data_IF_909998271930
#
_entry.id   IF_909998271930
#
_cell.length_a   1.000
_cell.length_b   1.000
_cell.length_c   1.000
_cell.angle_alpha   90.00
_cell.angle_beta   90.00
_cell.angle_gamma   90.00
#
_symmetry.space_group_name_H-M   'P 1'
#
loop_
_entity.id
_entity.type
_entity.pdbx_description
1 polymer ?
#
# COMPACT_ATOMS: atom_id res chain seq x y z
N UNK A 1 -14.44 5.37 -0.78
CA UNK A 1 -14.16 6.95 -1.50
C UNK A 1 -12.58 6.11 -2.28
N UNK A 2 -12.27 6.45 -3.69
CA UNK A 2 -11.44 6.03 -4.63
C UNK A 2 -11.12 7.14 -4.54
N UNK A 3 -9.50 7.11 -4.88
CA UNK A 3 -8.76 8.55 -5.31
C UNK A 3 -7.41 8.20 -5.94
N UNK A 4 -7.55 9.06 -7.42
CA UNK A 4 -6.56 9.04 -8.54
C UNK A 4 -5.94 9.97 -8.56
N UNK A 5 -4.72 10.65 -7.64
CA UNK A 5 -3.99 10.10 -7.35
C UNK A 5 -4.13 11.10 -5.59
N UNK A 6 -3.47 10.50 -4.35
CA UNK A 6 -3.14 11.14 -3.43
C UNK A 6 -1.87 12.51 -3.60
N UNK A 7 -0.71 11.68 -4.59
CA UNK A 7 -0.06 12.74 -4.92
C UNK A 7 0.19 13.92 -5.75
N UNK A 8 -1.31 13.86 -6.53
CA UNK A 8 -1.87 14.86 -7.57
C UNK A 8 -2.58 15.66 -6.72
N UNK A 9 -3.48 15.13 -5.54
CA UNK A 9 -3.99 15.90 -4.24
C UNK A 9 -3.07 16.67 -3.74
N UNK A 10 -2.02 16.13 -3.48
CA UNK A 10 -1.17 16.98 -2.46
C UNK A 10 -0.09 18.12 -3.69
N UNK A 11 0.36 17.60 -4.61
CA UNK A 11 1.21 19.21 -5.60
C UNK A 11 -0.07 19.86 -5.79
N UNK A 12 -1.19 19.52 -5.86
CA UNK A 12 -2.27 20.45 -6.25
C UNK A 12 -1.85 21.59 -5.00
N UNK A 13 -2.76 21.06 -3.38
CA UNK A 13 -2.21 22.09 -2.36
C UNK A 13 -0.72 22.41 -1.98
N UNK A 14 0.42 21.76 -2.95
CA UNK A 14 1.79 22.41 -3.09
C UNK A 14 1.17 23.76 -3.57
N UNK A 15 1.35 23.48 -4.53
CA UNK A 15 0.92 24.53 -5.59
C UNK A 15 0.23 25.59 -5.71
N UNK A 16 -0.99 25.59 -4.47
CA UNK A 16 -1.95 26.57 -4.24
C UNK A 16 -1.14 27.65 -2.64
N UNK A 17 -0.32 26.51 -2.09
CA UNK A 17 0.18 27.45 -0.98
C UNK A 17 1.44 28.07 -1.52
N UNK A 18 2.37 27.42 -2.28
CA UNK A 18 3.48 28.05 -2.75
C UNK A 18 3.10 29.50 -2.87
N UNK A 19 1.77 29.58 -3.76
CA UNK A 19 1.84 31.40 -4.44
C UNK A 19 1.68 32.01 -3.44
N UNK A 20 1.43 31.11 -2.06
CA UNK A 20 1.11 32.50 -1.34
C UNK A 20 2.45 32.87 -0.27
N UNK A 21 3.14 32.97 -0.78
CA UNK A 21 5.09 33.34 -0.15
C UNK A 21 5.17 32.61 0.61
N UNK A 22 4.82 31.80 1.66
CA UNK A 22 5.34 30.40 2.89
C UNK A 22 6.56 29.95 2.37
N UNK A 23 7.21 29.93 3.72
CA UNK A 23 8.37 28.67 3.05
C UNK A 23 8.45 27.33 2.76
N UNK A 24 9.55 27.35 2.07
CA UNK A 24 9.36 25.37 1.85
C UNK A 24 10.10 24.47 2.48
N UNK A 25 9.69 23.30 3.21
CA UNK A 25 10.28 22.21 4.06
C UNK A 25 10.94 20.84 2.89
N UNK A 26 11.47 19.77 3.52
CA UNK A 26 11.86 18.16 3.01
C UNK A 26 11.26 18.82 1.45
N UNK A 27 12.06 17.98 0.48
CA UNK A 27 11.43 17.77 -1.05
C UNK A 27 10.90 18.67 -1.65
N UNK A 28 10.79 20.23 -1.05
CA UNK A 28 10.21 21.59 -1.92
C UNK A 28 8.81 21.83 -1.36
N UNK A 29 8.57 20.96 -0.45
CA UNK A 29 6.63 21.41 -0.16
C UNK A 29 6.80 22.16 0.91
N UNK A 30 6.08 22.86 0.63
CA UNK A 30 5.74 24.09 1.21
C UNK A 30 4.71 23.77 2.77
N UNK A 31 5.34 24.32 3.68
CA UNK A 31 5.12 24.00 4.91
C UNK A 31 3.49 24.23 5.03
N UNK A 32 3.13 23.34 5.40
CA UNK A 32 1.64 23.01 5.97
C UNK A 32 0.75 22.54 4.87
N UNK A 33 1.38 22.57 3.58
CA UNK A 33 0.67 22.24 2.55
C UNK A 33 -0.41 20.79 2.37
N UNK A 34 0.77 19.83 3.04
CA UNK A 34 0.01 18.27 2.96
C UNK A 34 -0.92 18.04 4.83
N UNK A 35 -1.21 19.25 5.31
CA UNK A 35 -1.82 19.00 5.91
C UNK A 35 -3.51 18.53 6.09
N UNK A 36 -4.35 19.52 5.26
CA UNK A 36 -4.94 19.11 4.78
C UNK A 36 -5.56 17.65 3.93
N UNK A 37 -4.67 17.42 2.72
CA UNK A 37 -4.76 16.34 2.02
C UNK A 37 -4.63 14.82 3.39
N UNK A 38 -3.53 15.69 4.17
CA UNK A 38 -3.18 14.07 5.29
C UNK A 38 -4.49 14.13 6.16
N UNK A 39 -5.56 15.04 6.69
CA UNK A 39 -6.96 15.05 7.63
C UNK A 39 -7.80 14.19 6.81
N UNK A 40 -7.58 14.57 5.24
CA UNK A 40 -8.67 13.73 4.61
C UNK A 40 -8.14 12.42 4.18
N UNK A 41 -7.35 12.20 4.24
CA UNK A 41 -6.34 10.36 4.20
C UNK A 41 -7.39 9.75 5.43
N UNK A 42 -6.83 10.21 6.77
CA UNK A 42 -6.94 9.99 8.21
C UNK A 42 -8.48 10.12 8.53
N UNK A 43 -9.39 10.66 7.69
CA UNK A 43 -10.86 10.36 7.72
C UNK A 43 -11.47 9.03 7.65
N UNK A 44 -10.84 8.33 6.98
CA UNK A 44 -10.84 6.85 6.94
C UNK A 44 -11.20 6.05 7.93
N UNK A 45 -12.52 5.50 8.83
CA UNK A 45 -13.15 4.99 9.83
C UNK A 45 -14.25 4.61 10.21
N UNK A 46 -14.56 3.54 10.79
CA UNK A 46 -15.60 3.15 11.27
C UNK A 46 -16.07 4.18 12.36
N UNK A 47 -17.44 4.39 12.16
CA UNK A 47 -18.51 5.42 12.96
C UNK A 47 -19.25 4.72 14.09
N UNK A 48 -19.31 5.48 15.61
CA UNK A 48 -20.08 4.47 16.42
C UNK A 48 -21.77 4.65 16.29
N UNK A 49 -22.29 6.01 15.38
CA UNK A 49 -23.32 5.50 14.67
C UNK A 49 -23.60 5.10 14.12
N UNK A 50 -23.50 3.89 13.33
CA UNK A 50 -22.91 3.24 12.27
C UNK A 50 -22.20 4.17 11.03
N UNK A 51 -22.60 2.59 10.27
CA UNK A 51 -22.01 3.20 8.96
C UNK A 51 -19.99 3.76 9.20
N UNK A 52 -19.29 3.36 7.67
CA UNK A 52 -18.41 3.17 7.93
C UNK A 52 -17.32 3.95 6.01
N UNK A 53 -16.14 4.78 6.59
CA UNK A 53 -15.84 5.68 5.33
C UNK A 53 -14.57 4.78 5.14
N UNK A 54 -14.04 4.04 4.09
CA UNK A 54 -12.83 3.50 3.30
C UNK A 54 -12.45 4.41 2.40
N UNK A 55 -11.67 4.52 2.38
CA UNK A 55 -10.57 5.05 1.45
C UNK A 55 -8.96 4.36 0.70
N UNK A 56 -9.60 3.99 -0.58
CA UNK A 56 -8.28 3.78 -1.34
C UNK A 56 -8.06 4.76 -2.41
N UNK A 57 -6.43 5.32 -1.75
CA UNK A 57 -5.86 5.96 -2.57
C UNK A 57 -4.24 5.49 -3.05
N UNK A 58 -4.22 5.87 -4.77
CA UNK A 58 -2.93 5.60 -5.59
C UNK A 58 -2.28 6.51 -5.08
N UNK A 59 -0.87 6.47 -5.04
CA UNK A 59 0.30 6.99 -4.08
C UNK A 59 1.75 6.65 -5.60
N UNK A 60 2.29 7.71 -6.25
CA UNK A 60 3.21 7.66 -7.55
C UNK A 60 4.37 7.55 -6.41
N UNK A 61 5.06 6.49 -6.77
CA UNK A 61 6.77 6.38 -5.83
C UNK A 61 7.51 6.16 -6.85
N UNK A 62 8.82 6.41 -6.73
CA UNK A 62 10.39 6.35 -7.97
C UNK A 62 9.46 7.35 -9.48
N UNK A 63 9.16 8.61 -8.92
CA UNK A 63 8.92 9.15 -10.25
C UNK A 63 10.35 10.01 -10.74
N UNK A 64 11.16 9.72 -9.46
CA UNK A 64 12.50 10.72 -9.66
C UNK A 64 12.14 12.36 -8.74
N UNK A 65 10.77 12.31 -8.47
CA UNK A 65 10.75 13.68 -7.52
C UNK A 65 10.95 13.49 -5.91
N UNK A 66 11.99 14.22 -5.40
CA UNK A 66 11.74 14.75 -4.09
C UNK A 66 10.30 15.44 -3.28
N UNK A 67 9.92 16.00 -4.18
CA UNK A 67 8.38 15.83 -3.97
C UNK A 67 7.29 14.84 -3.73
N UNK A 68 7.72 14.06 -4.93
CA UNK A 68 6.62 12.95 -4.66
C UNK A 68 7.19 11.57 -3.53
N UNK A 69 8.44 11.45 -3.38
CA UNK A 69 9.22 10.91 -2.19
C UNK A 69 8.47 11.33 -0.69
N UNK A 70 8.69 12.93 -0.87
CA UNK A 70 8.12 13.61 0.54
C UNK A 70 6.97 13.39 1.10
N UNK A 71 5.89 13.18 0.11
CA UNK A 71 4.56 13.35 -0.67
C UNK A 71 4.30 11.54 0.11
N UNK A 72 4.79 10.98 -0.12
CA UNK A 72 4.69 9.45 0.02
C UNK A 72 4.71 9.13 1.86
N UNK A 73 6.00 9.42 1.97
CA UNK A 73 6.55 9.31 3.33
C UNK A 73 5.40 9.81 4.27
N UNK A 74 5.40 11.34 4.13
CA UNK A 74 3.96 11.31 4.72
C UNK A 74 2.54 10.74 5.08
N UNK A 75 2.23 10.31 4.24
CA UNK A 75 1.51 9.50 4.02
C UNK A 75 1.52 7.57 4.25
N UNK A 76 2.29 7.43 4.14
CA UNK A 76 2.35 6.10 4.75
C UNK A 76 2.62 6.06 5.97
N UNK A 77 2.62 6.69 6.62
CA UNK A 77 2.30 7.00 8.56
C UNK A 77 0.96 6.64 8.74
N UNK A 78 -0.25 7.16 7.83
CA UNK A 78 -1.78 7.35 8.07
C UNK A 78 -2.63 6.18 7.74
N UNK A 79 -1.80 5.44 6.46
CA UNK A 79 -2.36 4.58 5.78
C UNK A 79 -2.15 3.00 6.67
N UNK A 80 -3.43 1.70 6.92
CA UNK A 80 -3.37 1.23 7.51
C UNK A 80 -3.14 -0.25 6.13
N UNK A 81 -3.28 -0.44 5.44
CA UNK A 81 -2.43 -1.19 4.56
C UNK A 81 -1.48 -0.27 2.94
N UNK A 82 -0.92 -1.15 2.87
CA UNK A 82 -0.49 -0.64 1.75
C UNK A 82 -0.18 -1.55 0.24
N UNK A 83 -0.74 -1.74 -0.30
CA UNK A 83 -0.29 -2.35 -2.08
C UNK A 83 0.80 -2.11 -2.69
N UNK A 84 1.84 -2.26 -2.91
CA UNK A 84 3.31 -1.65 -3.78
C UNK A 84 3.41 -2.71 -4.96
N UNK A 85 3.05 -1.88 -6.10
CA UNK A 85 3.56 -2.77 -7.36
C UNK A 85 5.17 -2.64 -7.60
N UNK A 86 5.46 -3.44 -8.37
CA UNK A 86 7.01 -3.81 -9.15
C UNK A 86 6.61 -3.58 -10.17
N UNK A 87 7.69 -2.81 -10.93
CA UNK A 87 7.96 -2.40 -12.47
C UNK A 87 8.67 -3.80 -13.17
N UNK A 88 9.72 -4.26 -12.85
CA UNK A 88 10.45 -5.45 -13.00
C UNK A 88 9.45 -6.91 -12.87
N UNK A 89 8.56 -7.25 -12.34
CA UNK A 89 7.80 -8.21 -11.93
C UNK A 89 6.68 -7.87 -13.95
N UNK A 90 5.80 -6.21 -13.59
CA UNK A 90 5.29 -6.18 -14.65
C UNK A 90 6.06 -6.63 -16.09
N UNK A 91 7.50 -5.94 -16.16
CA UNK A 91 7.91 -6.00 -17.47
C UNK A 91 8.27 -7.19 -17.88
N UNK A 92 7.86 -8.54 -16.87
CA UNK A 92 8.05 -9.84 -17.09
C UNK A 92 6.85 -10.34 -17.39
N UNK A 93 6.22 -9.58 -17.70
CA UNK A 93 4.62 -10.00 -17.64
C UNK A 93 3.68 -10.73 -16.73
N UNK A 94 4.17 -11.08 -15.66
CA UNK A 94 3.36 -11.52 -14.25
C UNK A 94 2.51 -10.42 -13.83
N UNK A 95 1.43 -10.58 -13.32
CA UNK A 95 0.20 -9.97 -13.11
C UNK A 95 -0.73 -10.73 -11.84
N UNK A 96 -1.14 -10.35 -10.96
CA UNK A 96 -0.76 -8.72 -10.52
C UNK A 96 1.03 -8.70 -10.48
N UNK A 97 1.27 -7.31 -10.93
CA UNK A 97 2.75 -7.02 -10.33
C UNK A 97 2.64 -6.61 -9.05
N UNK A 98 2.62 -7.26 -7.95
CA UNK A 98 2.81 -7.22 -6.26
C UNK A 98 3.93 -7.80 -6.10
N UNK A 99 4.72 -6.39 -5.52
CA UNK A 99 5.47 -6.70 -4.61
C UNK A 99 5.36 -7.33 -3.22
N UNK A 100 4.58 -8.60 -3.34
CA UNK A 100 4.53 -9.13 -1.89
C UNK A 100 5.41 -8.81 -0.25
N UNK A 101 6.73 -8.56 -0.83
CA UNK A 101 7.60 -8.35 0.25
C UNK A 101 7.31 -6.76 1.24
N UNK A 102 6.86 -5.77 0.00
CA UNK A 102 6.32 -4.49 0.83
C UNK A 102 5.20 -4.79 1.00
N UNK A 103 4.50 -5.34 0.17
CA UNK A 103 2.87 -5.02 0.85
C UNK A 103 2.48 -5.52 1.81
N UNK A 104 1.63 -5.11 2.61
CA UNK A 104 0.92 -5.82 3.58
C UNK A 104 0.04 -5.01 4.34
N UNK A 105 -0.92 -5.45 5.50
CA UNK A 105 -1.70 -4.19 6.27
C UNK A 105 -1.30 -4.54 7.76
N UNK A 106 -1.51 -3.46 8.52
CA UNK A 106 -1.37 -3.21 9.98
C UNK A 106 -2.35 -3.97 10.74
N UNK A 107 -2.24 -4.56 11.83
CA UNK A 107 -3.32 -5.48 12.49
C UNK A 107 -3.44 -6.39 11.81
N UNK A 108 -2.58 -7.64 11.24
CA UNK A 108 -3.70 -8.60 10.10
C UNK A 108 -4.25 -9.69 11.17
N UNK A 109 -3.73 -9.60 12.51
CA UNK A 109 -4.54 -10.47 13.26
C UNK A 109 -5.89 -9.99 13.53
N UNK A 110 -6.28 -8.46 13.25
CA UNK A 110 -7.81 -8.37 13.92
C UNK A 110 -8.41 -8.83 12.49
N UNK A 111 -8.14 -9.24 11.26
CA UNK A 111 -8.49 -9.57 10.73
C UNK A 111 -8.41 -10.61 10.07
N UNK A 112 -7.60 -12.02 10.25
CA UNK A 112 -7.14 -13.21 9.71
C UNK A 112 -7.33 -13.71 11.10
N UNK A 113 -8.22 -14.68 11.27
CA UNK A 113 -8.25 -15.70 12.17
C UNK A 113 -6.48 -16.60 12.69
N UNK A 114 -5.89 -17.02 13.89
CA UNK A 114 -4.87 -17.17 14.06
C UNK A 114 -4.36 -18.37 13.69
N UNK A 115 -5.38 -19.43 12.90
CA UNK A 115 -4.74 -20.60 12.61
C UNK A 115 -4.66 -20.64 11.12
N UNK A 116 -5.29 -19.82 10.68
CA UNK A 116 -5.11 -18.84 9.05
C UNK A 116 -3.82 -18.41 8.86
N UNK A 117 -3.03 -17.15 9.93
CA UNK A 117 -2.53 -16.48 10.02
C UNK A 117 -1.19 -17.23 10.09
N UNK A 118 -1.31 -18.10 11.13
CA UNK A 118 0.31 -18.66 11.21
C UNK A 118 0.84 -19.55 9.65
N UNK A 119 -0.44 -19.97 8.74
CA UNK A 119 -0.33 -20.32 7.61
C UNK A 119 0.32 -19.82 6.26
N UNK A 120 -0.08 -18.75 6.58
CA UNK A 120 0.00 -16.94 5.97
C UNK A 120 1.46 -16.70 5.78
N UNK A 121 2.05 -16.77 7.52
CA UNK A 121 3.11 -16.67 7.54
C UNK A 121 4.37 -17.58 7.01
N UNK A 122 3.91 -19.06 7.21
CA UNK A 122 4.87 -20.19 6.55
C UNK A 122 4.80 -19.87 4.97
N UNK A 123 3.68 -19.28 4.57
CA UNK A 123 4.02 -18.97 2.70
C UNK A 123 5.14 -17.75 2.84
N UNK A 124 4.72 -17.03 3.43
CA UNK A 124 5.50 -15.30 3.49
C UNK A 124 7.03 -16.06 3.76
N UNK A 125 7.49 -16.81 4.62
CA UNK A 125 8.25 -17.47 5.37
C UNK A 125 9.03 -18.33 4.11
N UNK A 126 7.96 -19.03 3.66
CA UNK A 126 8.83 -19.76 2.28
C UNK A 126 9.34 -18.92 1.26
N UNK A 127 8.55 -17.89 0.72
CA UNK A 127 8.74 -17.18 -0.41
C UNK A 127 10.21 -16.25 -0.10
N UNK A 128 10.49 -15.96 1.34
CA UNK A 128 11.61 -15.20 1.59
C UNK A 128 13.10 -15.63 1.44
N UNK A 129 13.54 -14.18 0.76
CA UNK A 129 14.82 -14.94 0.09
C UNK A 129 15.00 -15.58 -1.44
N UNK A 130 14.11 -15.00 -1.94
CA UNK A 130 13.84 -15.20 -3.74
C UNK A 130 13.44 -13.88 -3.82
N UNK A 131 14.16 -13.91 -5.21
CA UNK A 131 13.55 -12.24 -5.76
C UNK A 131 12.05 -11.86 -5.86
N UNK A 132 11.55 -10.59 -6.26
CA UNK A 132 10.07 -10.06 -6.24
C UNK A 132 9.36 -11.09 -7.41
N UNK A 133 9.70 -11.11 -8.31
CA UNK A 133 9.91 -11.86 -9.64
C UNK A 133 9.64 -13.22 -9.33
N UNK A 134 10.67 -14.09 -8.83
CA UNK A 134 10.61 -15.41 -8.67
C UNK A 134 9.40 -15.72 -7.46
N UNK A 135 9.65 -14.72 -6.22
CA UNK A 135 8.19 -14.90 -5.40
C UNK A 135 6.73 -14.61 -5.51
N UNK A 136 6.83 -13.51 -6.62
CA UNK A 136 5.70 -13.94 -7.48
C UNK A 136 5.29 -15.04 -8.02
N UNK A 137 6.05 -15.53 -9.51
CA UNK A 137 5.25 -16.56 -10.01
C UNK A 137 5.57 -17.44 -9.12
N UNK A 138 6.47 -18.38 -7.99
CA UNK A 138 5.65 -18.76 -7.15
C UNK A 138 4.66 -19.21 -6.24
N UNK A 139 4.51 -17.79 -6.11
CA UNK A 139 3.03 -17.42 -5.22
C UNK A 139 1.71 -17.88 -6.14
N UNK A 140 1.82 -17.05 -6.90
CA UNK A 140 0.82 -17.50 -8.47
C UNK A 140 0.52 -19.13 -8.96
N UNK A 141 1.90 -19.92 -9.03
CA UNK A 141 1.68 -21.17 -9.41
C UNK A 141 1.15 -21.59 -8.23
N UNK A 142 1.41 -21.88 -7.11
CA UNK A 142 1.05 -21.83 -5.92
C UNK A 142 -0.80 -21.72 -5.58
N UNK A 143 -1.23 -20.71 -5.92
CA UNK A 143 -2.53 -20.50 -5.93
C UNK A 143 -3.42 -20.99 -6.91
N UNK A 144 -2.94 -20.83 -8.50
CA UNK A 144 -3.25 -21.48 -9.80
C UNK A 144 -4.02 -22.95 -8.83
N UNK A 145 -2.88 -23.99 -8.19
CA UNK A 145 -3.68 -25.18 -7.49
C UNK A 145 -4.69 -25.21 -6.86
N UNK A 146 -5.42 -24.57 -6.63
CA UNK A 146 -6.28 -24.54 -5.29
C UNK A 146 -7.35 -23.26 -5.93
N UNK A 147 -9.00 -24.07 -5.65
CA UNK A 147 -9.72 -23.60 -6.62
C UNK A 147 -10.60 -22.04 -5.35
N UNK A 148 -9.71 -21.54 -3.92
CA UNK A 148 -10.13 -21.19 -2.90
C UNK A 148 -8.81 -21.17 -1.69
N UNK A 149 -8.62 -19.90 -0.90
CA UNK A 149 -7.72 -19.40 -0.55
C UNK A 149 -7.94 -20.74 0.99
N UNK A 150 -9.40 -20.87 1.53
CA UNK A 150 -9.62 -21.92 2.74
C UNK A 150 -8.48 -23.29 2.71
N UNK A 151 -9.10 -24.01 1.07
CA UNK A 151 -8.50 -25.33 0.81
C UNK A 151 -6.95 -24.98 0.72
N UNK A 152 -6.38 -24.08 -0.26
CA UNK A 152 -5.16 -23.97 -0.04
C UNK A 152 -4.41 -23.78 1.29
N UNK A 153 -4.96 -23.27 2.05
CA UNK A 153 -4.11 -22.85 3.55
C UNK A 153 -4.48 -24.24 4.21
N UNK A 154 -5.56 -24.91 3.93
CA UNK A 154 -5.79 -26.45 4.61
C UNK A 154 -4.69 -27.19 4.22
N UNK A 155 -4.09 -27.58 2.91
CA UNK A 155 -3.08 -28.23 2.76
C UNK A 155 -1.91 -27.68 3.08
N UNK A 156 -1.61 -26.79 3.52
CA UNK A 156 -0.40 -26.51 4.04
C UNK A 156 -0.13 -27.41 5.14
N UNK A 157 1.19 -28.05 5.32
CA UNK A 157 1.55 -28.43 6.63
C UNK A 157 2.16 -27.74 7.58
N UNK A 158 2.49 -27.48 8.62
CA UNK A 158 2.91 -26.32 9.53
C UNK A 158 3.84 -27.55 10.25
#
# INVERSE_FOLDING_TARGET
LLMDSITRLARAYNNTMNNRGRGTGSGGITIGALEVPRRLFAAARNTRGGGSLTILATALIQTNSRADEAIFMEFKGTGNMELVLDRKIAENYIYPAVDIFKSGTRREELLIPDHMLHKIHLIRRGLSGHRPVEAMERLLFFLKKFPNNPQMLLEIKG
#
